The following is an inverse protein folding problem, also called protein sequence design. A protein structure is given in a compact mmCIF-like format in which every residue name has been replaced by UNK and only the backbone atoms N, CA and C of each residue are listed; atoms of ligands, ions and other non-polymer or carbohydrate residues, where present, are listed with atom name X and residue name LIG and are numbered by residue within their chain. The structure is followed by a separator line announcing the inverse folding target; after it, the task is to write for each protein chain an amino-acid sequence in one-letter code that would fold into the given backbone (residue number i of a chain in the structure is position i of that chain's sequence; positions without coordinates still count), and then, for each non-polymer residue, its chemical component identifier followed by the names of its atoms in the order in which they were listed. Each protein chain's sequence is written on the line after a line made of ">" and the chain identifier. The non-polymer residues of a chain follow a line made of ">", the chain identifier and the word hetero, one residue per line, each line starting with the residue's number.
data_IF_012911983638
#
_entry.id   IF_012911983638
#
_cell.length_a   1.000
_cell.length_b   1.000
_cell.length_c   1.000
_cell.angle_alpha   90.00
_cell.angle_beta   90.00
_cell.angle_gamma   90.00
#
_symmetry.space_group_name_H-M   'P 1'
#
loop_
_entity.id
_entity.type
_entity.pdbx_description
1 polymer ?
#
# COMPACT_ATOMS: atom_id res chain seq x y z
N UNK A 1 18.51 -59.58 -8.96
CA UNK A 1 18.95 -59.89 -7.66
C UNK A 1 20.27 -59.21 -7.42
N UNK A 2 20.59 -58.80 -5.84
CA UNK A 2 21.40 -57.73 -5.75
C UNK A 2 21.93 -56.32 -6.81
N UNK A 3 22.43 -55.50 -6.55
CA UNK A 3 22.72 -54.42 -5.35
C UNK A 3 22.53 -53.19 -5.14
N UNK A 4 22.76 -52.34 -4.25
CA UNK A 4 23.69 -52.40 -2.96
C UNK A 4 22.50 -51.70 -1.95
N UNK A 5 22.66 -51.85 -0.55
CA UNK A 5 22.40 -50.98 0.16
C UNK A 5 23.91 -49.69 1.29
N UNK A 6 23.65 -48.18 0.77
CA UNK A 6 24.45 -47.51 1.41
C UNK A 6 23.87 -46.53 2.43
N UNK A 7 24.47 -46.86 3.90
CA UNK A 7 23.93 -45.84 5.15
C UNK A 7 25.20 -44.67 4.75
N UNK A 8 24.56 -43.18 4.22
CA UNK A 8 25.38 -42.41 4.87
C UNK A 8 24.67 -41.29 6.10
N UNK A 9 25.11 -41.85 7.24
CA UNK A 9 24.87 -40.84 8.05
C UNK A 9 25.86 -39.97 8.08
N UNK A 10 25.26 -38.60 7.50
CA UNK A 10 25.62 -36.91 7.66
C UNK A 10 25.34 -36.45 9.01
N UNK A 11 25.92 -36.74 10.05
CA UNK A 11 25.91 -36.15 11.82
C UNK A 11 26.79 -35.08 11.31
N UNK A 12 25.62 -34.05 10.60
CA UNK A 12 26.37 -32.43 11.09
C UNK A 12 26.94 -31.98 12.36
N UNK A 13 27.72 -32.63 12.80
CA UNK A 13 28.61 -32.00 14.47
C UNK A 13 28.84 -30.13 13.69
N UNK A 14 27.84 -29.59 14.04
CA UNK A 14 27.98 -27.90 14.16
C UNK A 14 28.90 -27.86 15.73
N UNK A 15 30.07 -27.95 15.93
CA UNK A 15 30.89 -27.22 17.04
C UNK A 15 31.85 -26.54 16.33
N UNK A 16 31.33 -25.25 16.32
CA UNK A 16 32.08 -23.80 16.77
C UNK A 16 31.45 -22.62 17.38
N UNK A 17 31.71 -22.71 18.50
CA UNK A 17 32.76 -22.38 19.27
C UNK A 17 32.99 -20.64 18.99
N UNK A 18 32.26 -19.93 19.05
CA UNK A 18 32.49 -18.33 19.35
C UNK A 18 31.75 -18.08 20.41
N UNK A 19 32.48 -17.06 21.00
CA UNK A 19 32.14 -16.77 22.40
C UNK A 19 31.33 -15.10 22.14
N UNK A 20 29.82 -15.28 21.81
CA UNK A 20 29.00 -13.67 22.06
C UNK A 20 27.68 -13.91 22.28
N UNK A 21 27.58 -14.26 23.43
CA UNK A 21 25.95 -14.16 23.71
C UNK A 21 25.90 -12.44 24.07
N UNK A 22 26.03 -11.78 23.11
CA UNK A 22 25.12 -10.58 23.25
C UNK A 22 23.76 -10.55 22.63
N UNK A 23 22.69 -10.85 23.65
CA UNK A 23 21.23 -10.96 22.98
C UNK A 23 20.63 -10.29 22.26
N UNK A 24 20.99 -10.87 20.89
CA UNK A 24 20.09 -10.31 19.85
C UNK A 24 18.47 -9.97 20.29
N UNK A 25 18.59 -8.60 20.50
CA UNK A 25 16.91 -8.47 20.47
C UNK A 25 16.23 -9.52 19.08
N UNK A 26 15.17 -10.08 20.33
CA UNK A 26 14.11 -10.40 19.35
C UNK A 26 13.90 -9.41 18.78
N UNK A 27 13.14 -9.61 17.89
CA UNK A 27 12.74 -8.65 16.32
C UNK A 27 11.43 -8.35 16.49
N UNK A 28 11.23 -7.37 17.80
CA UNK A 28 9.80 -7.27 18.07
C UNK A 28 9.16 -6.70 17.80
N UNK A 29 8.33 -7.14 16.49
CA UNK A 29 7.32 -6.01 15.96
C UNK A 29 6.24 -6.56 17.29
N UNK A 30 6.70 -5.64 17.95
CA UNK A 30 5.95 -4.91 19.25
C UNK A 30 5.67 -3.68 18.79
N UNK A 31 4.44 -3.42 18.46
CA UNK A 31 3.95 -2.43 17.91
C UNK A 31 4.06 -0.90 18.32
N UNK A 32 5.36 -0.73 17.01
CA UNK A 32 5.80 0.86 16.74
C UNK A 32 4.64 2.14 17.32
N UNK A 33 4.55 2.69 18.20
CA UNK A 33 4.33 2.98 19.35
C UNK A 33 2.88 3.88 18.61
N UNK A 34 2.25 3.97 20.14
CA UNK A 34 1.39 5.27 19.79
C UNK A 34 1.77 6.90 19.72
N UNK A 35 1.93 6.91 18.12
CA UNK A 35 2.47 8.55 18.16
C UNK A 35 1.73 9.60 18.63
N UNK A 36 1.44 9.47 19.79
CA UNK A 36 0.52 10.67 19.97
C UNK A 36 0.96 11.69 19.29
N UNK A 37 0.45 12.00 18.06
CA UNK A 37 0.30 12.87 17.00
C UNK A 37 -0.92 13.00 16.67
N UNK A 38 -1.24 13.41 17.81
CA UNK A 38 -2.84 14.18 17.76
C UNK A 38 -2.60 15.71 17.39
N UNK A 39 -1.60 15.71 16.20
CA UNK A 39 -2.21 16.80 15.35
C UNK A 39 -3.14 16.71 14.80
N UNK A 40 -4.51 17.13 15.91
CA UNK A 40 -5.86 16.96 15.12
C UNK A 40 -5.83 17.72 13.73
N UNK A 41 -6.00 17.05 12.87
CA UNK A 41 -6.80 17.44 11.45
C UNK A 41 -7.41 18.14 11.55
N UNK A 42 -7.73 19.53 11.65
CA UNK A 42 -8.57 20.18 12.03
C UNK A 42 -10.38 20.16 11.13
N UNK A 43 -11.38 20.28 11.47
CA UNK A 43 -12.61 19.97 11.39
C UNK A 43 -12.35 20.50 10.07
N UNK A 44 -12.02 19.58 8.87
CA UNK A 44 -12.28 20.50 7.38
C UNK A 44 -13.61 19.70 6.88
N UNK A 45 -14.75 19.35 7.44
CA UNK A 45 -15.85 18.88 7.01
C UNK A 45 -17.01 19.91 5.80
N UNK A 46 -15.35 20.25 4.90
CA UNK A 46 -15.86 21.23 3.76
C UNK A 46 -15.00 20.52 2.50
N UNK A 47 -15.66 19.00 1.81
CA UNK A 47 -14.82 19.00 0.61
C UNK A 47 -13.31 18.34 0.14
N UNK A 48 -12.92 17.45 0.94
CA UNK A 48 -11.54 17.31 0.38
C UNK A 48 -10.75 17.26 -0.63
N UNK A 49 -9.92 18.13 -1.18
CA UNK A 49 -9.52 18.50 -2.71
C UNK A 49 -8.53 17.42 -3.04
N UNK A 50 -9.30 16.10 -2.99
CA UNK A 50 -7.93 14.92 -3.48
C UNK A 50 -7.56 15.47 -4.94
N UNK A 51 -7.44 16.59 -5.30
CA UNK A 51 -6.46 17.26 -6.74
C UNK A 51 -5.33 17.42 -6.31
N UNK A 52 -5.28 17.85 -4.94
CA UNK A 52 -3.94 18.31 -3.93
C UNK A 52 -3.47 18.03 -2.83
N UNK A 53 -3.52 16.72 -2.69
CA UNK A 53 -3.17 15.67 -1.55
C UNK A 53 -1.97 14.87 -1.26
N UNK A 54 -1.58 14.87 -0.44
CA UNK A 54 -0.48 13.88 -0.26
C UNK A 54 -0.81 12.54 0.47
N UNK A 55 -0.23 11.66 -0.51
CA UNK A 55 0.01 10.15 -0.17
C UNK A 55 -0.42 9.56 1.19
N UNK A 56 0.29 10.82 2.27
CA UNK A 56 -0.04 10.31 3.66
C UNK A 56 -1.74 10.64 3.91
N UNK A 57 -1.57 11.61 3.70
CA UNK A 57 -3.26 12.47 4.21
C UNK A 57 -4.22 11.63 3.17
N UNK A 58 -3.95 11.22 2.36
CA UNK A 58 -5.11 9.92 1.73
C UNK A 58 -5.38 8.61 1.96
N UNK A 59 -4.14 8.14 2.26
CA UNK A 59 -4.18 7.23 3.84
C UNK A 59 -4.63 7.11 4.93
N UNK A 60 -4.72 8.62 5.16
CA UNK A 60 -5.51 8.71 6.82
C UNK A 60 -7.43 8.90 5.96
N UNK A 61 -7.35 9.83 5.67
CA UNK A 61 -8.61 9.78 5.19
C UNK A 61 -9.23 8.66 4.50
N UNK A 62 -8.58 7.44 3.99
CA UNK A 62 -9.25 6.28 3.79
C UNK A 62 -9.35 5.19 4.60
N UNK A 63 -8.41 5.65 5.89
CA UNK A 63 -8.59 4.79 6.95
C UNK A 63 -9.58 5.20 7.88
N UNK A 64 -10.06 6.57 7.82
CA UNK A 64 -11.25 6.94 8.85
C UNK A 64 -12.55 6.61 8.29
N UNK A 65 -12.66 6.78 6.63
CA UNK A 65 -13.74 6.17 5.47
C UNK A 65 -13.97 4.55 5.70
N UNK A 66 -12.81 3.80 6.11
CA UNK A 66 -12.80 2.29 6.46
C UNK A 66 -13.43 2.22 7.82
N UNK A 67 -13.15 2.81 8.96
CA UNK A 67 -13.26 3.10 10.27
C UNK A 67 -14.89 3.30 10.55
N UNK A 68 -14.77 4.43 9.53
CA UNK A 68 -17.03 4.87 9.50
C UNK A 68 -17.50 4.11 8.53
N UNK A 69 -17.19 2.88 8.36
CA UNK A 69 -17.77 1.64 6.96
C UNK A 69 -18.41 2.52 5.77
N UNK A 70 -17.72 2.93 5.50
CA UNK A 70 -17.98 3.81 4.23
C UNK A 70 -17.31 3.28 3.02
N UNK A 71 -16.18 2.82 2.81
CA UNK A 71 -15.17 1.97 2.28
C UNK A 71 -15.48 0.73 2.12
N UNK A 72 -14.87 -0.61 1.30
CA UNK A 72 -14.12 -1.79 2.04
C UNK A 72 -12.45 -1.99 2.57
N UNK A 73 -12.24 -2.81 2.69
CA UNK A 73 -10.70 -3.06 3.05
C UNK A 73 -10.47 -3.25 1.81
N UNK A 74 -10.61 -3.97 0.57
CA UNK A 74 -10.04 -3.75 -0.67
C UNK A 74 -9.60 -2.56 -1.31
N UNK A 75 -11.07 -1.27 -0.94
CA UNK A 75 -10.58 -0.55 -1.64
C UNK A 75 -9.54 0.64 -0.59
N UNK A 76 -9.68 0.54 0.18
CA UNK A 76 -8.10 0.78 1.16
C UNK A 76 -7.15 0.35 1.05
N UNK A 77 -6.87 -0.61 0.74
CA UNK A 77 -5.61 -0.99 0.36
C UNK A 77 -5.04 -1.00 -0.92
N UNK A 78 -5.93 -0.36 -2.13
CA UNK A 78 -5.89 -0.05 -3.34
C UNK A 78 -5.31 1.45 -3.03
N UNK A 79 -5.94 2.65 -2.62
CA UNK A 79 -6.13 3.89 -1.50
C UNK A 79 -4.49 3.98 -1.20
N UNK A 80 -4.28 3.08 -0.64
CA UNK A 80 -3.02 3.00 0.47
C UNK A 80 -1.53 2.18 -0.52
N UNK A 81 -1.85 2.01 -1.25
CA UNK A 81 -0.85 1.50 -2.04
C UNK A 81 0.17 1.82 -2.66
N UNK A 82 1.42 2.07 -2.62
CA UNK A 82 2.55 2.39 -3.00
C UNK A 82 2.21 2.67 -4.68
N UNK A 83 2.34 4.19 -5.09
CA UNK A 83 2.35 5.16 -5.89
C UNK A 83 3.65 4.43 -6.98
N UNK A 84 3.07 3.71 -8.53
CA UNK A 84 4.28 3.58 -9.41
C UNK A 84 5.41 4.54 -9.54
N UNK A 85 6.49 4.53 -9.55
CA UNK A 85 7.83 5.46 -10.48
C UNK A 85 7.07 5.73 -11.56
N UNK A 86 5.87 5.95 -12.18
CA UNK A 86 5.89 6.06 -13.64
C UNK A 86 4.11 5.72 -13.77
N UNK A 87 3.00 6.55 -14.13
CA UNK A 87 1.61 6.18 -14.42
C UNK A 87 1.61 6.30 -16.41
N UNK A 88 0.52 6.14 -16.63
CA UNK A 88 0.07 6.44 -17.76
C UNK A 88 -1.68 7.53 -17.26
N UNK A 89 -1.49 8.49 -18.62
CA UNK A 89 -3.13 9.10 -18.48
C UNK A 89 -4.18 8.40 -19.59
N UNK A 90 -5.66 8.59 -19.66
CA UNK A 90 -6.47 8.22 -20.63
C UNK A 90 -6.18 8.58 -21.89
N UNK A 91 -5.48 9.91 -22.12
CA UNK A 91 -4.48 10.24 -23.58
C UNK A 91 -3.23 9.33 -24.09
N UNK A 92 -3.14 8.70 -23.07
CA UNK A 92 -1.64 7.90 -23.49
C UNK A 92 -0.80 8.52 -22.68
N UNK A 93 -0.72 9.15 -22.13
CA UNK A 93 0.59 10.00 -21.86
C UNK A 93 1.53 9.61 -20.51
N UNK A 94 2.38 9.53 -21.01
CA UNK A 94 3.20 8.98 -19.41
C UNK A 94 3.77 9.88 -18.77
N UNK A 95 3.07 9.62 -17.32
CA UNK A 95 3.58 10.92 -16.23
C UNK A 95 4.60 9.69 -14.96
N UNK A 96 6.25 10.68 -15.29
CA UNK A 96 6.77 10.69 -13.88
C UNK A 96 6.14 11.07 -12.45
N UNK A 97 6.08 9.55 -11.98
CA UNK A 97 5.62 10.40 -10.51
C UNK A 97 6.62 9.59 -9.61
N UNK A 98 7.68 9.29 -9.76
CA UNK A 98 8.78 9.34 -8.93
C UNK A 98 9.36 9.90 -7.67
N UNK A 99 8.71 11.35 -8.35
CA UNK A 99 9.46 12.14 -7.47
C UNK A 99 8.18 12.65 -5.91
N UNK A 100 6.90 12.29 -6.55
CA UNK A 100 5.89 11.70 -5.51
C UNK A 100 6.49 10.75 -3.86
N UNK A 101 6.77 11.79 -3.56
CA UNK A 101 6.56 11.14 -1.88
C UNK A 101 5.35 11.24 -1.58
N UNK A 102 5.41 10.94 0.30
CA UNK A 102 4.33 10.86 1.16
C UNK A 102 4.28 11.85 1.53
N UNK A 103 4.95 13.26 1.55
CA UNK A 103 4.20 14.93 1.82
C UNK A 103 4.26 15.73 0.24
N UNK A 104 4.47 14.88 -0.79
CA UNK A 104 3.91 15.74 -2.33
C UNK A 104 2.68 15.70 -2.67
N UNK A 105 1.99 17.28 -2.48
CA UNK A 105 1.15 17.35 -3.05
C UNK A 105 0.67 16.55 -4.66
N UNK A 106 -0.23 15.97 -4.81
CA UNK A 106 -0.95 14.85 -5.69
C UNK A 106 -2.16 14.86 -6.09
N UNK A 107 -2.53 15.08 -7.35
CA UNK A 107 -3.90 14.65 -8.27
C UNK A 107 -4.03 13.54 -8.23
N UNK A 108 -4.21 12.78 -7.12
CA UNK A 108 -4.92 11.61 -7.09
C UNK A 108 -6.19 11.11 -7.64
N UNK A 109 -7.46 12.52 -7.68
CA UNK A 109 -8.62 11.70 -7.98
C UNK A 109 -8.41 11.93 -9.65
N UNK A 110 -7.80 12.85 -10.39
CA UNK A 110 -7.40 12.57 -11.82
C UNK A 110 -6.71 11.19 -11.90
N UNK A 111 -5.42 10.98 -11.40
CA UNK A 111 -4.58 9.64 -11.38
C UNK A 111 -6.02 8.07 -11.30
N UNK A 112 -6.83 8.28 -10.15
CA UNK A 112 -7.38 7.27 -10.22
C UNK A 112 -9.04 7.07 -11.48
N UNK A 113 -9.33 8.68 -12.13
CA UNK A 113 -10.49 8.99 -13.13
C UNK A 113 -9.32 8.30 -14.32
N UNK A 114 -8.23 8.55 -14.58
CA UNK A 114 -7.50 8.05 -15.49
C UNK A 114 -7.34 6.74 -15.22
N UNK A 115 -6.82 6.07 -14.63
CA UNK A 115 -6.88 4.40 -14.58
C UNK A 115 -8.07 3.88 -14.30
N UNK A 116 -9.32 4.47 -14.27
CA UNK A 116 -10.66 4.31 -14.36
C UNK A 116 -10.72 3.93 -16.02
N UNK A 117 -11.24 5.24 -16.40
CA UNK A 117 -10.83 5.06 -18.01
C UNK A 117 -10.69 4.67 -18.60
N UNK A 118 -9.10 4.51 -18.31
CA UNK A 118 -8.14 2.72 -19.06
C UNK A 118 -8.46 1.80 -18.28
N UNK A 119 -8.62 1.53 -17.66
CA UNK A 119 -9.56 -0.04 -17.41
C UNK A 119 -10.79 -0.26 -17.87
N UNK A 120 -11.76 0.94 -17.98
CA UNK A 120 -13.02 0.98 -19.31
C UNK A 120 -12.51 0.96 -20.25
N UNK A 121 -11.39 0.93 -20.82
CA UNK A 121 -11.01 0.96 -22.05
C UNK A 121 -10.63 -0.38 -22.59
N UNK A 122 -9.45 -0.82 -21.85
CA UNK A 122 -8.27 -1.82 -21.80
C UNK A 122 -8.48 -2.98 -21.21
N UNK A 123 -9.13 -3.01 -19.85
CA UNK A 123 -9.19 -3.78 -18.80
C UNK A 123 -10.18 -4.65 -18.82
N UNK A 124 -10.41 -5.30 -17.36
CA UNK A 124 -11.33 -6.31 -17.55
C UNK A 124 -12.41 -5.68 -16.25
N UNK A 125 -13.48 -6.53 -16.38
CA UNK A 125 -14.75 -5.65 -15.54
C UNK A 125 -14.91 -5.66 -14.43
N UNK A 126 -13.84 -6.58 -13.55
CA UNK A 126 -13.16 -6.62 -12.02
C UNK A 126 -12.67 -5.58 -11.75
N UNK A 127 -11.32 -4.96 -12.26
CA UNK A 127 -10.86 -3.86 -12.50
C UNK A 127 -11.80 -2.60 -12.59
N UNK A 128 -12.68 -2.79 -13.38
CA UNK A 128 -13.46 -1.53 -13.91
C UNK A 128 -14.44 -0.99 -12.15
N UNK A 129 -15.09 -2.50 -11.87
CA UNK A 129 -15.46 -1.90 -10.55
C UNK A 129 -14.78 -1.90 -9.48
N UNK A 130 -13.57 -2.20 -9.18
CA UNK A 130 -12.44 -2.13 -8.60
C UNK A 130 -12.37 0.22 -8.33
N UNK A 131 -12.10 0.12 -9.75
CA UNK A 131 -11.58 1.57 -9.87
C UNK A 131 -12.62 2.70 -9.57
N UNK A 132 -13.75 1.93 -9.91
CA UNK A 132 -14.65 2.65 -9.84
C UNK A 132 -15.72 2.68 -8.18
N UNK A 133 -15.59 2.03 -7.20
CA UNK A 133 -15.70 2.11 -6.03
C UNK A 133 -14.75 3.01 -5.86
N UNK A 134 -12.99 3.09 -6.28
CA UNK A 134 -12.46 4.11 -5.66
C UNK A 134 -13.00 5.36 -5.85
N UNK A 135 -13.58 5.55 -7.52
CA UNK A 135 -13.74 6.82 -7.65
C UNK A 135 -15.10 6.90 -6.57
N UNK A 136 -15.54 5.95 -6.25
CA UNK A 136 -17.29 6.09 -5.56
C UNK A 136 -16.98 7.24 -3.94
N UNK A 137 -15.43 6.40 -3.70
CA UNK A 137 -15.08 7.36 -2.75
C UNK A 137 -14.27 8.69 -2.81
N UNK A 138 -14.71 9.12 -3.85
CA UNK A 138 -13.94 10.21 -4.06
C UNK A 138 -14.97 11.06 -4.57
N UNK A 139 -15.81 10.38 -4.68
CA UNK A 139 -17.39 11.06 -4.86
C UNK A 139 -18.44 11.06 -3.55
N UNK A 140 -17.68 10.67 -2.18
CA UNK A 140 -18.57 10.96 -1.28
C UNK A 140 -17.92 11.08 0.01
N UNK A 141 -16.81 12.05 -0.44
CA UNK A 141 -16.43 12.49 0.45
C UNK A 141 -16.02 14.56 0.51
#
# INVERSE_FOLDING_TARGET
>A
MEIYSLRASNNFLFRDNSRNARSVGIADFGKAGKSDAASGFEETVRGIDFTRISPRDLREIARDYYHAGKISQDTLFELSSELPAQTLSASGEVIDIADVTEDTEFDFLTYFSDRAEIARSIGTADEVEKMQDVLSFFALA
#
